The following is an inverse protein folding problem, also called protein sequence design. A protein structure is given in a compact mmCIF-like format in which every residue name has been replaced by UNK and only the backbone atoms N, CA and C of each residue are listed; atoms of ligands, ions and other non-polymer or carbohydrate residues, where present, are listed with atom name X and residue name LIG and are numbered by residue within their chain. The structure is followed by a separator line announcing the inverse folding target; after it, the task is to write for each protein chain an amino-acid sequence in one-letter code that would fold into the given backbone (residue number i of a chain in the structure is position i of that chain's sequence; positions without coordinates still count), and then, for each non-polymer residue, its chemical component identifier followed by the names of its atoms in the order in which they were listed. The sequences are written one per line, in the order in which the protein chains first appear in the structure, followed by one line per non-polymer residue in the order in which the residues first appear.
data_IF_099779402487
#
_entry.id   IF_099779402487
#
_cell.length_a   1.000
_cell.length_b   1.000
_cell.length_c   1.000
_cell.angle_alpha   90.00
_cell.angle_beta   90.00
_cell.angle_gamma   90.00
#
_symmetry.space_group_name_H-M   'P 1'
#
loop_
_entity.id
_entity.type
_entity.pdbx_description
1 polymer ?
#
# COMPACT_ATOMS: atom_id res chain seq x y z
N UNK A 1 7.43 -10.55 -0.44
CA UNK A 1 5.67 -11.12 -0.17
C UNK A 1 4.70 -9.70 0.71
N UNK A 2 3.60 -9.49 -0.27
CA UNK A 2 3.10 -8.31 0.05
C UNK A 2 2.00 -8.78 1.28
N UNK A 3 1.85 -8.04 2.25
CA UNK A 3 0.65 -8.44 3.55
C UNK A 3 -0.39 -8.08 3.31
N UNK A 4 -1.74 -8.70 3.46
CA UNK A 4 -3.01 -7.99 3.62
C UNK A 4 -3.59 -8.61 4.93
N UNK A 5 -4.82 -7.82 5.38
CA UNK A 5 -5.62 -7.94 6.30
C UNK A 5 -6.82 -7.46 5.69
N UNK A 6 -7.64 -8.35 6.24
CA UNK A 6 -8.93 -8.73 6.00
C UNK A 6 -10.10 -7.35 7.41
N UNK A 7 -11.17 -6.98 6.63
CA UNK A 7 -11.92 -6.73 8.03
C UNK A 7 -13.29 -6.45 7.00
N UNK A 8 -14.50 -7.70 8.09
CA UNK A 8 -15.40 -8.23 7.16
C UNK A 8 -16.33 -7.95 8.45
N UNK A 9 -17.76 -7.96 8.96
CA UNK A 9 -18.63 -7.69 9.80
C UNK A 9 -18.98 -9.14 10.08
N UNK A 10 -19.59 -9.84 8.52
CA UNK A 10 -20.58 -11.12 8.41
C UNK A 10 -19.35 -12.60 8.52
N UNK A 11 -19.23 -12.91 9.87
CA UNK A 11 -18.61 -14.43 9.88
C UNK A 11 -18.42 -15.30 8.86
N UNK A 12 -19.23 -15.63 9.01
CA UNK A 12 -19.56 -16.84 7.52
C UNK A 12 -18.54 -16.15 6.08
N UNK A 13 -18.85 -15.02 5.55
CA UNK A 13 -18.38 -14.27 4.83
C UNK A 13 -16.38 -13.84 5.37
N UNK A 14 -16.17 -13.83 6.40
CA UNK A 14 -14.90 -13.28 6.55
C UNK A 14 -14.03 -14.85 6.82
N UNK A 15 -14.51 -15.74 7.22
CA UNK A 15 -13.83 -17.12 7.51
C UNK A 15 -13.85 -17.87 5.60
N UNK A 16 -14.98 -17.62 4.91
CA UNK A 16 -14.82 -17.64 3.50
C UNK A 16 -13.46 -16.90 2.86
N UNK A 17 -13.58 -15.93 2.88
CA UNK A 17 -12.51 -15.36 2.41
C UNK A 17 -10.97 -15.68 2.65
N UNK A 18 -11.22 -15.93 4.26
CA UNK A 18 -9.66 -16.28 4.95
C UNK A 18 -9.55 -17.47 4.43
N UNK A 19 -9.97 -18.50 4.08
CA UNK A 19 -9.86 -19.92 4.18
C UNK A 19 -10.25 -20.47 2.75
N UNK A 20 -11.05 -19.92 2.12
CA UNK A 20 -10.78 -20.77 0.18
C UNK A 20 -10.21 -19.51 -0.62
N UNK A 21 -9.48 -18.17 -0.31
CA UNK A 21 -8.62 -17.75 -1.21
C UNK A 21 -7.36 -18.51 -1.29
N UNK A 22 -6.69 -19.12 -2.33
CA UNK A 22 -5.38 -19.20 -2.06
C UNK A 22 -4.32 -17.99 -1.91
N UNK A 23 -4.36 -17.54 -1.04
CA UNK A 23 -3.49 -16.27 -0.75
C UNK A 23 -1.67 -16.46 -1.19
N UNK A 24 -1.49 -17.95 -0.61
CA UNK A 24 0.31 -18.10 -0.68
C UNK A 24 0.40 -18.79 -2.24
N UNK A 25 -0.87 -19.08 -2.97
CA UNK A 25 -0.28 -19.73 -4.29
C UNK A 25 0.45 -18.00 -4.88
N UNK A 26 -0.90 -16.80 -4.68
CA UNK A 26 -0.73 -15.25 -5.34
C UNK A 26 1.31 -14.46 -4.44
N UNK A 27 2.15 -15.29 -3.23
CA UNK A 27 2.67 -14.58 -2.98
C UNK A 27 2.26 -13.43 -2.12
N UNK A 28 0.74 -13.64 -1.34
CA UNK A 28 0.36 -13.05 -0.08
C UNK A 28 0.76 -13.22 1.38
N UNK A 29 0.87 -12.43 1.91
CA UNK A 29 1.35 -13.24 3.67
C UNK A 29 -0.73 -12.79 4.39
N UNK A 30 -1.08 -13.80 4.63
CA UNK A 30 -2.40 -13.10 5.25
C UNK A 30 -2.59 -12.75 6.77
N UNK A 31 -2.36 -11.58 7.04
CA UNK A 31 -1.78 -11.18 8.75
C UNK A 31 -2.96 -11.23 9.44
N UNK A 32 -4.45 -11.66 9.33
CA UNK A 32 -5.36 -11.69 10.20
C UNK A 32 -6.71 -11.47 9.31
N UNK A 33 -7.93 -10.96 10.44
CA UNK A 33 -9.09 -10.27 10.19
C UNK A 33 -9.57 -9.80 11.65
N UNK A 34 -10.34 -8.93 10.84
CA UNK A 34 -11.32 -8.70 12.48
C UNK A 34 -12.74 -8.30 12.08
N UNK A 35 -13.93 -8.28 12.72
CA UNK A 35 -14.90 -8.33 12.45
C UNK A 35 -16.02 -6.49 12.45
N UNK A 36 -14.67 -5.76 12.62
CA UNK A 36 -15.25 -4.15 12.30
C UNK A 36 -14.16 -3.37 12.32
N UNK A 37 -14.23 -2.15 11.98
CA UNK A 37 -12.77 -1.02 12.37
C UNK A 37 -12.62 -0.72 13.60
N UNK A 38 -13.44 -0.68 14.62
CA UNK A 38 -12.49 -0.66 15.99
C UNK A 38 -12.07 -1.87 16.26
N UNK A 39 -12.04 -3.01 16.16
CA UNK A 39 -10.87 -3.85 16.07
C UNK A 39 -9.71 -4.43 14.97
N UNK A 40 -9.82 -3.77 14.36
CA UNK A 40 -9.32 -3.50 12.74
C UNK A 40 -8.31 -2.81 13.54
N UNK A 41 -8.50 -1.43 13.95
CA UNK A 41 -7.57 -0.04 13.79
C UNK A 41 -6.30 -0.40 14.78
N UNK A 42 -6.26 -1.10 15.73
CA UNK A 42 -4.87 -1.30 16.61
C UNK A 42 -3.95 -2.10 15.94
N UNK A 43 -4.70 -3.05 15.39
CA UNK A 43 -3.90 -4.17 14.45
C UNK A 43 -3.19 -3.51 13.52
N UNK A 44 -3.90 -2.70 12.34
CA UNK A 44 -3.59 -2.44 11.42
C UNK A 44 -2.35 -1.15 11.02
N UNK A 45 -2.68 -0.51 12.60
CA UNK A 45 -1.25 0.36 13.35
C UNK A 45 -0.24 -0.30 13.60
N UNK A 46 -0.18 -1.68 14.30
CA UNK A 46 1.07 -2.51 14.54
C UNK A 46 1.57 -3.19 13.58
N UNK A 47 0.72 -3.79 12.98
CA UNK A 47 0.99 -4.72 11.81
C UNK A 47 1.28 -4.36 10.46
N UNK A 48 0.71 -2.67 9.79
CA UNK A 48 0.89 -2.21 8.83
C UNK A 48 1.02 -2.58 7.48
N UNK A 49 0.32 -3.48 7.50
CA UNK A 49 -0.18 -4.54 6.32
C UNK A 49 0.12 -3.52 4.94
N UNK A 50 0.43 -4.02 3.87
CA UNK A 50 0.86 -3.58 2.42
C UNK A 50 -0.96 -3.28 1.83
N UNK A 51 -1.80 -4.08 2.27
CA UNK A 51 -3.49 -4.13 1.46
C UNK A 51 -4.25 -4.67 2.76
N UNK A 52 -5.03 -3.33 2.73
CA UNK A 52 -6.43 -3.64 3.72
C UNK A 52 -7.46 -4.34 2.68
N UNK A 53 -8.26 -5.07 2.52
CA UNK A 53 -9.52 -5.53 2.13
C UNK A 53 -10.31 -5.30 3.49
N UNK A 54 -11.70 -4.52 2.76
CA UNK A 54 -12.57 -4.12 4.40
C UNK A 54 -14.22 -3.87 3.48
N UNK A 55 -14.69 -4.64 4.22
CA UNK A 55 -16.20 -3.77 3.52
C UNK A 55 -16.93 -3.00 4.17
N UNK A 56 -17.58 -2.69 3.65
CA UNK A 56 -18.09 -0.82 4.33
C UNK A 56 -19.42 -0.57 5.32
N UNK A 57 -20.44 -1.29 5.32
CA UNK A 57 -21.50 -1.57 6.42
C UNK A 57 -20.75 -2.78 7.50
N UNK A 58 -20.22 -1.86 8.36
CA UNK A 58 -19.99 -2.46 9.73
C UNK A 58 -20.28 -1.85 11.04
N UNK A 59 -20.86 -2.65 12.17
CA UNK A 59 -21.28 -1.69 13.26
C UNK A 59 -20.05 -0.77 13.97
N UNK A 60 -20.45 0.23 14.66
CA UNK A 60 -19.16 1.11 15.49
C UNK A 60 -18.17 1.77 14.64
N UNK A 61 -17.67 1.16 13.40
CA UNK A 61 -16.76 1.89 12.80
C UNK A 61 -16.74 1.58 11.12
N UNK A 62 -17.51 2.19 10.43
CA UNK A 62 -17.53 1.46 9.46
C UNK A 62 -16.40 1.59 8.11
N UNK A 63 -16.24 1.31 7.10
CA UNK A 63 -15.50 0.61 6.43
C UNK A 63 -14.83 2.51 5.78
N UNK A 64 -15.47 3.35 5.62
CA UNK A 64 -14.88 4.51 5.10
C UNK A 64 -14.71 5.18 5.81
N UNK A 65 -14.78 5.16 7.29
CA UNK A 65 -14.28 5.82 8.29
C UNK A 65 -12.74 5.08 8.15
N UNK A 66 -12.79 3.50 8.80
CA UNK A 66 -11.43 3.12 9.03
C UNK A 66 -10.60 3.31 7.09
N UNK A 67 -11.02 2.96 6.46
CA UNK A 67 -10.10 3.50 4.90
C UNK A 67 -9.96 5.17 5.30
N UNK A 68 -10.61 6.22 5.74
CA UNK A 68 -10.05 7.52 6.35
C UNK A 68 -9.26 7.73 7.11
N UNK A 69 -8.98 6.51 8.19
CA UNK A 69 -8.03 7.12 9.36
C UNK A 69 -6.54 6.00 8.69
N UNK A 70 -7.04 4.63 7.91
CA UNK A 70 -5.32 4.07 7.51
C UNK A 70 -4.87 5.25 6.45
N UNK A 71 -5.86 5.59 5.41
CA UNK A 71 -5.29 6.40 4.68
C UNK A 71 -4.21 7.55 4.98
N UNK A 72 -4.80 8.33 6.26
CA UNK A 72 -3.91 9.42 7.03
C UNK A 72 -2.47 8.89 7.79
N UNK A 73 -3.05 7.69 8.33
CA UNK A 73 -1.89 6.85 9.03
C UNK A 73 -1.04 5.85 8.71
N UNK A 74 -1.35 5.15 7.81
CA UNK A 74 -0.38 4.15 6.81
C UNK A 74 -1.31 4.79 5.65
N UNK A 75 -0.43 5.77 4.81
CA UNK A 75 -0.39 5.74 3.46
C UNK A 75 0.22 5.67 2.28
N UNK A 76 1.07 4.05 2.39
CA UNK A 76 1.26 3.34 1.62
C UNK A 76 0.71 1.94 1.65
N UNK A 77 -0.10 2.07 2.64
CA UNK A 77 -1.54 0.90 2.82
C UNK A 77 -2.77 1.13 1.29
N UNK A 78 -2.37 -0.20 0.14
CA UNK A 78 -3.40 0.13 -0.38
C UNK A 78 -4.88 -0.59 0.16
N UNK A 79 -5.65 0.54 -0.20
CA UNK A 79 -7.16 0.06 0.10
C UNK A 79 -7.94 -0.76 -0.53
N UNK A 80 -8.71 -1.34 -0.77
CA UNK A 80 -9.75 -2.51 -1.46
C UNK A 80 -10.32 -2.49 -0.57
N UNK A 81 -12.29 -2.00 -1.09
CA UNK A 81 -13.47 -2.03 -0.57
C UNK A 81 -14.43 -2.96 -0.75
N UNK A 82 -14.99 -3.85 -0.20
CA UNK A 82 -16.11 -4.81 -0.45
C UNK A 82 -17.71 -3.85 -0.16
N UNK A 83 -18.45 -4.18 -1.10
CA UNK A 83 -19.41 -3.36 -1.04
C UNK A 83 -20.60 -4.55 -1.29
N UNK A 84 -21.96 -3.77 -0.71
CA UNK A 84 -23.37 -4.52 -1.33
C UNK A 84 -23.92 -3.94 -2.58
N UNK A 85 -24.76 -4.47 -2.86
CA UNK A 85 -25.50 -3.47 -4.11
C UNK A 85 -26.42 -2.25 -3.60
N UNK A 86 -26.25 -1.22 -4.92
CA UNK A 86 -26.95 0.20 -4.55
C UNK A 86 -26.76 1.00 -3.62
N UNK A 87 -25.20 0.91 -3.46
CA UNK A 87 -24.21 1.86 -2.59
C UNK A 87 -23.28 2.84 -3.06
N UNK A 88 -24.23 3.69 -4.25
CA UNK A 88 -23.12 4.52 -5.33
C UNK A 88 -23.03 5.74 -4.50
N UNK A 89 -23.48 6.26 -3.24
CA UNK A 89 -23.20 7.35 -2.53
C UNK A 89 -21.72 6.92 -1.75
N UNK A 90 -21.58 5.54 -1.56
CA UNK A 90 -20.58 4.82 -0.83
C UNK A 90 -18.92 4.71 -1.63
N UNK A 91 -19.58 4.39 -3.01
CA UNK A 91 -18.38 4.57 -3.94
C UNK A 91 -17.84 5.78 -4.54
N UNK A 92 -18.56 6.66 -4.46
CA UNK A 92 -18.14 7.87 -4.34
C UNK A 92 -17.45 9.17 -3.41
N UNK A 93 -18.01 8.12 -2.08
CA UNK A 93 -16.67 8.42 -0.92
C UNK A 93 -15.70 8.05 -0.93
N UNK A 94 -16.04 6.82 -1.68
CA UNK A 94 -15.05 5.86 -1.44
C UNK A 94 -13.57 6.52 -2.73
N UNK A 95 -14.05 6.64 -3.68
CA UNK A 95 -13.27 7.34 -4.53
C UNK A 95 -12.30 8.83 -4.27
N UNK A 96 -13.20 9.48 -3.43
CA UNK A 96 -12.98 10.92 -3.11
C UNK A 96 -11.93 10.56 -2.01
N UNK A 97 -11.89 9.49 -0.88
CA UNK A 97 -11.00 9.05 0.40
C UNK A 97 -9.83 8.26 -0.91
N UNK A 98 -9.53 8.07 -2.08
CA UNK A 98 -8.69 7.34 -2.66
C UNK A 98 -8.19 6.23 -2.58
N UNK A 99 -9.21 5.33 -2.36
CA UNK A 99 -9.03 4.03 -2.10
C UNK A 99 -8.60 3.24 -3.56
N UNK A 100 -8.34 2.54 -3.84
CA UNK A 100 -7.07 1.44 -4.57
C UNK A 100 -8.12 0.97 -5.60
N UNK A 101 -9.50 0.18 -4.74
CA UNK A 101 -10.22 -0.55 -5.75
C UNK A 101 -11.37 -0.80 -5.18
N UNK A 102 -12.38 -1.09 -5.43
CA UNK A 102 -14.31 -1.44 -5.41
C UNK A 102 -14.95 -2.61 -6.00
N UNK A 103 -15.00 -3.49 -5.12
CA UNK A 103 -15.98 -4.55 -5.63
C UNK A 103 -17.08 -4.53 -4.72
N UNK A 104 -17.74 -4.97 -5.84
CA UNK A 104 -19.39 -5.00 -5.81
C UNK A 104 -19.53 -6.83 -5.09
N UNK A 105 -20.40 -6.70 -3.81
CA UNK A 105 -20.68 -8.47 -3.47
C UNK A 105 -22.17 -8.61 -4.70
N UNK A 106 -21.92 -10.10 -4.80
CA UNK A 106 -21.04 -10.97 -4.53
C UNK A 106 -19.86 -10.87 -5.39
N UNK A 107 -19.01 -11.53 -4.20
CA UNK A 107 -17.89 -11.28 -5.01
C UNK A 107 -16.98 -12.57 -4.51
N UNK A 108 -16.79 -13.25 -5.81
CA UNK A 108 -15.62 -14.55 -6.10
C UNK A 108 -14.54 -14.35 -5.42
N UNK A 109 -13.86 -15.29 -5.29
CA UNK A 109 -12.26 -15.56 -4.70
C UNK A 109 -11.45 -14.99 -6.25
N UNK A 110 -11.57 -14.40 -7.39
CA UNK A 110 -11.39 -14.68 -8.76
C UNK A 110 -10.93 -13.04 -8.48
N UNK A 111 -12.92 -12.48 -8.17
CA UNK A 111 -12.41 -11.09 -8.53
C UNK A 111 -11.47 -10.54 -7.05
N UNK A 112 -11.68 -11.17 -5.79
CA UNK A 112 -10.71 -10.76 -4.90
C UNK A 112 -9.54 -10.87 -5.49
N UNK A 113 -8.96 -11.70 -5.73
CA UNK A 113 -7.19 -12.24 -6.41
C UNK A 113 -6.87 -11.18 -7.35
N UNK A 114 -8.29 -10.73 -8.48
CA UNK A 114 -7.59 -9.86 -9.59
C UNK A 114 -7.50 -8.70 -8.93
N UNK A 115 -8.42 -8.03 -7.90
CA UNK A 115 -7.79 -6.81 -7.25
C UNK A 115 -6.76 -6.51 -6.71
N UNK A 116 -6.53 -7.81 -6.11
CA UNK A 116 -5.04 -7.64 -4.98
C UNK A 116 -3.72 -7.92 -5.95
N UNK A 117 -3.78 -8.43 -7.16
CA UNK A 117 -2.68 -8.74 -7.80
C UNK A 117 -2.44 -7.31 -8.54
N UNK A 118 -3.61 -6.15 -9.10
CA UNK A 118 -3.46 -5.09 -9.48
C UNK A 118 -3.22 -4.47 -8.60
N UNK A 119 -3.11 -4.59 -6.82
CA UNK A 119 -2.34 -3.83 -6.11
C UNK A 119 -1.24 -4.20 -5.54
N UNK A 120 -1.03 -5.35 -5.66
CA UNK A 120 0.64 -5.76 -5.39
C UNK A 120 1.58 -5.69 -6.71
N UNK A 121 1.04 -5.52 -7.71
CA UNK A 121 1.39 -4.99 -9.04
C UNK A 121 2.45 -3.10 -8.53
N UNK A 122 0.88 -2.23 -8.37
CA UNK A 122 0.93 -1.12 -8.17
C UNK A 122 2.48 -0.99 -7.06
N UNK A 123 2.24 -1.84 -6.17
CA UNK A 123 3.12 -1.92 -4.95
C UNK A 123 4.64 -1.85 -5.60
N UNK A 124 4.59 -3.08 -5.83
CA UNK A 124 6.13 -4.03 -6.27
C UNK A 124 6.65 -2.32 -7.23
N UNK A 125 5.80 -1.92 -8.27
CA UNK A 125 6.36 -0.54 -8.90
C UNK A 125 6.86 0.50 -8.39
N UNK A 126 5.59 1.03 -7.09
CA UNK A 126 6.27 2.36 -6.37
C UNK A 126 7.31 1.66 -5.31
N UNK A 127 7.58 0.54 -5.02
CA UNK A 127 9.26 0.16 -4.40
C UNK A 127 10.50 -0.06 -5.42
N UNK A 128 10.42 -0.75 -6.27
CA UNK A 128 11.06 0.06 -7.36
C UNK A 128 11.86 1.42 -7.93
N UNK A 129 10.81 2.11 -8.09
CA UNK A 129 10.95 3.37 -8.19
C UNK A 129 11.95 4.17 -7.19
N UNK A 130 11.40 3.91 -5.71
CA UNK A 130 12.07 4.28 -4.60
C UNK A 130 13.63 4.13 -4.25
N UNK A 131 13.42 2.53 -4.77
CA UNK A 131 14.90 2.29 -4.89
C UNK A 131 16.34 2.97 -6.02
N UNK A 132 15.48 2.96 -6.71
CA UNK A 132 16.36 3.60 -8.26
C UNK A 132 16.70 5.17 -7.90
N UNK A 133 15.09 5.86 -7.25
CA UNK A 133 15.22 7.17 -7.00
C UNK A 133 16.67 7.30 -5.56
N UNK A 134 16.61 6.32 -4.75
CA UNK A 134 17.59 6.58 -3.47
C UNK A 134 19.13 6.38 -4.19
N UNK A 135 19.12 5.23 -5.23
CA UNK A 135 20.55 4.61 -5.32
C UNK A 135 21.06 5.96 -6.60
N UNK A 136 20.23 6.72 -7.25
CA UNK A 136 20.49 7.84 -8.11
C UNK A 136 21.12 8.77 -7.43
N UNK A 137 20.43 9.41 -6.42
CA UNK A 137 20.88 10.06 -4.92
C UNK A 137 21.98 9.97 -4.69
N UNK A 138 22.36 8.45 -4.35
CA UNK A 138 23.62 7.95 -3.78
C UNK A 138 24.84 8.85 -4.68
N UNK A 139 24.76 7.74 -5.97
CA UNK A 139 25.79 8.36 -6.94
C UNK A 139 26.07 9.79 -7.08
N UNK A 140 24.78 10.93 -7.33
CA UNK A 140 24.92 12.45 -7.72
C UNK A 140 25.84 12.34 -6.04
N UNK A 141 25.62 12.29 -4.56
CA UNK A 141 25.86 12.62 -3.89
C UNK A 141 27.65 12.15 -3.76
N UNK A 142 28.01 10.99 -4.19
CA UNK A 142 29.68 10.50 -4.58
C UNK A 142 30.32 11.39 -4.98
N UNK A 143 29.55 11.21 -6.49
CA UNK A 143 30.32 12.28 -7.49
C UNK A 143 30.44 13.88 -6.69
N UNK A 144 29.51 14.47 -6.10
CA UNK A 144 29.65 15.74 -5.94
C UNK A 144 30.84 15.65 -4.73
N UNK A 145 30.98 14.82 -4.05
CA UNK A 145 32.05 14.76 -2.83
C UNK A 145 33.33 14.18 -4.03
N UNK A 146 33.52 13.33 -4.50
CA UNK A 146 34.10 13.00 -5.30
C UNK A 146 35.45 14.47 -6.22
N UNK A 147 34.22 15.08 -6.76
CA UNK A 147 34.72 16.03 -7.54
C UNK A 147 35.11 17.49 -6.07
N UNK A 148 34.74 17.29 -5.33
CA UNK A 148 35.16 18.55 -4.55
C UNK A 148 36.44 18.12 -3.54
N UNK A 149 36.72 17.04 -3.49
CA UNK A 149 37.66 16.76 -2.96
C UNK A 149 38.97 16.71 -4.01
N UNK A 150 38.97 16.37 -4.83
CA UNK A 150 39.95 16.45 -6.30
C UNK A 150 39.93 18.13 -6.71
N UNK A 151 39.05 18.61 -6.34
CA UNK A 151 39.34 20.29 -5.94
C UNK A 151 40.26 20.81 -4.73
N UNK A 152 39.74 19.81 -3.52
CA UNK A 152 40.75 20.43 -2.94
C UNK A 152 42.05 20.33 -2.77
N UNK A 153 42.38 18.97 -3.40
CA UNK A 153 43.67 18.97 -3.57
C UNK A 153 44.22 19.34 -4.39
N UNK A 154 43.85 19.67 -5.35
CA UNK A 154 44.44 20.61 -6.72
C UNK A 154 44.76 22.15 -5.82
N UNK A 155 45.74 22.73 -5.34
CA UNK A 155 45.71 23.60 -5.16
C UNK A 155 45.70 25.03 -5.96
N UNK A 156 45.95 26.10 -6.15
CA UNK A 156 45.61 27.16 -6.74
C UNK A 156 46.58 27.09 -8.28
N UNK A 157 47.53 26.77 -8.09
CA UNK A 157 48.38 26.75 -8.94
C UNK A 157 48.74 26.22 -10.07
N UNK A 158 47.53 25.16 -10.06
CA UNK A 158 47.45 24.05 -10.80
C UNK A 158 46.27 24.45 -11.98
N UNK A 159 45.43 25.27 -11.38
CA UNK A 159 44.34 25.57 -12.32
C UNK A 159 44.73 26.50 -13.14
N UNK A 160 45.83 26.93 -13.03
CA UNK A 160 45.70 27.98 -13.97
C UNK A 160 46.77 27.20 -15.54
N UNK A 161 47.25 26.00 -15.32
CA UNK A 161 47.61 25.33 -16.68
C UNK A 161 46.84 24.32 -17.60
N UNK A 162 45.38 24.68 -16.87
CA UNK A 162 44.45 23.65 -17.73
C UNK A 162 43.33 24.77 -18.80
N UNK A 163 43.54 26.20 -18.67
CA UNK A 163 42.81 27.46 -18.93
C UNK A 163 44.15 28.60 -20.27
N UNK A 164 45.34 27.33 -20.66
CA UNK A 164 45.98 27.74 -21.61
C UNK A 164 45.77 26.91 -22.93
#
# INVERSE_FOLDING_TARGET
MISLFLVEDERIARESIRDNVPWQEHDILFLGDAPDGEVALPQLLEKRPDILLTDIKMPFMDGLELARIVRKELPDTRIIILSGHNEFEYARKAITLGVNDYLLKPVSSRDILEAVDRSKAQILECRARRIERQSHSITQRELFFSNLYSGILMGPAQMLQRAA
#
